data_IF_954072737451
#
_entry.id   IF_954072737451
#
_cell.length_a   1.000
_cell.length_b   1.000
_cell.length_c   1.000
_cell.angle_alpha   90.00
_cell.angle_beta   90.00
_cell.angle_gamma   90.00
#
_symmetry.space_group_name_H-M   'P 1'
#
loop_
_entity.id
_entity.type
_entity.pdbx_description
1 polymer ?
#
# COMPACT_ATOMS: atom_id res chain seq x y z
N UNK A 1 -6.28 3.04 20.71
CA UNK A 1 -5.19 2.83 19.51
C UNK A 1 -6.66 2.68 18.28
N UNK A 2 -7.14 1.74 17.81
CA UNK A 2 -8.38 1.65 16.98
C UNK A 2 -9.39 2.17 16.93
N UNK A 3 -9.95 2.81 17.85
CA UNK A 3 -11.06 3.33 17.94
C UNK A 3 -10.81 5.30 18.28
N UNK A 4 -9.73 5.57 18.51
CA UNK A 4 -9.25 6.97 18.45
C UNK A 4 -8.38 7.47 17.17
N UNK A 5 -8.04 6.59 16.92
CA UNK A 5 -6.74 6.79 16.03
C UNK A 5 -6.92 5.78 14.54
N UNK A 6 -6.94 4.96 14.58
CA UNK A 6 -7.02 4.23 13.24
C UNK A 6 -9.02 4.03 12.28
N UNK A 7 -9.67 4.03 13.44
CA UNK A 7 -10.57 3.94 12.53
C UNK A 7 -11.07 5.46 12.08
N UNK A 8 -11.07 6.42 12.89
CA UNK A 8 -11.40 8.30 12.65
C UNK A 8 -10.65 8.22 11.44
N UNK A 9 -9.25 8.06 11.01
CA UNK A 9 -8.71 8.53 10.07
C UNK A 9 -8.63 7.63 8.54
N UNK A 10 -8.64 6.41 8.70
CA UNK A 10 -8.98 5.14 7.76
C UNK A 10 -10.11 5.33 6.99
N UNK A 11 -11.38 4.70 8.24
CA UNK A 11 -12.33 4.52 7.65
C UNK A 11 -13.59 5.23 6.60
N UNK A 12 -13.26 6.45 6.81
CA UNK A 12 -14.13 7.49 5.90
C UNK A 12 -13.20 7.39 4.06
N UNK A 13 -11.59 7.38 4.24
CA UNK A 13 -11.02 7.06 3.16
C UNK A 13 -10.84 5.71 2.98
N UNK A 14 -11.46 4.56 3.17
CA UNK A 14 -10.96 2.73 2.75
C UNK A 14 -12.62 3.38 1.76
N UNK A 15 -14.20 3.73 2.90
CA UNK A 15 -14.97 3.92 2.21
C UNK A 15 -15.13 4.84 0.84
N UNK A 16 -14.47 6.27 0.98
CA UNK A 16 -13.59 6.81 -0.61
C UNK A 16 -13.40 6.05 -1.56
N UNK A 17 -12.21 5.47 -1.26
CA UNK A 17 -11.77 4.35 -1.87
C UNK A 17 -12.40 3.74 -2.32
N UNK A 18 -13.19 3.09 -1.62
CA UNK A 18 -14.03 1.93 -2.25
C UNK A 18 -15.11 2.11 -3.13
N UNK A 19 -16.02 3.06 -3.16
CA UNK A 19 -16.72 3.93 -3.72
C UNK A 19 -16.22 4.38 -5.32
N UNK A 20 -14.44 4.69 -5.06
CA UNK A 20 -14.14 5.06 -6.52
C UNK A 20 -13.72 3.94 -7.14
N UNK A 21 -13.25 2.66 -6.52
CA UNK A 21 -13.57 1.44 -7.27
C UNK A 21 -14.99 1.25 -7.91
N UNK A 22 -16.14 1.09 -6.85
CA UNK A 22 -17.25 0.77 -7.34
C UNK A 22 -17.96 1.50 -8.81
N UNK A 23 -17.38 2.76 -8.84
CA UNK A 23 -17.78 3.67 -9.73
C UNK A 23 -16.79 3.80 -11.59
N UNK A 24 -15.92 2.44 -10.99
CA UNK A 24 -14.88 2.09 -12.32
C UNK A 24 -13.88 2.91 -12.61
N UNK A 25 -13.51 4.34 -11.51
CA UNK A 25 -12.10 4.89 -11.21
C UNK A 25 -10.84 4.27 -11.74
N UNK A 26 -10.51 2.94 -11.07
CA UNK A 26 -9.01 2.10 -12.25
C UNK A 26 -9.34 1.93 -13.18
N UNK A 27 -10.06 1.23 -13.86
CA UNK A 27 -10.87 1.77 -15.31
C UNK A 27 -10.78 3.06 -16.03
N UNK A 28 -11.35 3.60 -15.35
CA UNK A 28 -10.90 5.03 -16.27
C UNK A 28 -9.55 5.88 -16.54
N UNK A 29 -8.71 5.65 -14.91
CA UNK A 29 -7.41 5.94 -15.15
C UNK A 29 -6.52 5.54 -15.63
N UNK A 30 -6.60 3.70 -16.03
CA UNK A 30 -6.18 2.79 -16.62
C UNK A 30 -5.34 2.92 -17.40
N UNK A 31 -6.33 3.46 -18.76
CA UNK A 31 -5.61 3.94 -19.81
C UNK A 31 -4.25 5.07 -19.97
N UNK A 32 -4.84 5.79 -19.10
CA UNK A 32 -3.94 6.72 -18.68
C UNK A 32 -2.06 6.92 -18.82
N UNK A 33 -2.03 5.72 -17.87
CA UNK A 33 -1.10 5.03 -17.56
C UNK A 33 -0.57 3.71 -17.80
N UNK A 34 -1.31 3.08 -18.69
CA UNK A 34 -1.31 1.72 -19.45
C UNK A 34 -0.04 1.84 -20.23
N UNK A 35 0.45 3.13 -21.20
CA UNK A 35 1.67 3.31 -21.71
C UNK A 35 2.72 3.96 -21.10
N UNK A 36 2.65 3.48 -19.95
CA UNK A 36 4.02 3.41 -18.62
C UNK A 36 4.02 1.87 -18.21
N UNK A 37 3.40 1.25 -18.07
CA UNK A 37 2.95 0.06 -17.35
C UNK A 37 4.24 -0.86 -18.11
N UNK A 38 4.01 -0.89 -19.34
CA UNK A 38 4.66 -1.46 -20.47
C UNK A 38 6.03 -1.45 -20.69
N UNK A 39 6.47 -0.31 -20.87
CA UNK A 39 7.42 -0.05 -21.40
C UNK A 39 8.84 -0.38 -19.82
N UNK A 40 8.01 0.82 -18.71
CA UNK A 40 8.66 0.26 -17.49
C UNK A 40 8.79 -0.82 -16.56
N UNK A 41 7.85 -1.72 -16.38
CA UNK A 41 7.62 -2.96 -15.69
C UNK A 41 7.10 -4.31 -16.51
N UNK A 42 6.94 -4.07 -17.45
CA UNK A 42 6.33 -4.93 -18.67
C UNK A 42 5.52 -5.92 -18.45
N UNK A 43 4.62 -5.03 -17.82
CA UNK A 43 3.55 -5.68 -17.11
C UNK A 43 2.02 -4.92 -18.29
N UNK A 44 1.16 -5.57 -18.23
CA UNK A 44 -0.29 -5.07 -19.21
C UNK A 44 -0.40 -3.75 -18.34
N UNK A 45 -1.41 -3.24 -19.43
CA UNK A 45 -1.38 -1.75 -18.92
C UNK A 45 -2.82 -1.64 -17.96
N UNK A 46 -3.61 -3.15 -17.47
CA UNK A 46 -5.02 -3.13 -16.49
C UNK A 46 -4.07 -2.92 -15.46
N UNK A 47 -2.83 -3.62 -15.18
CA UNK A 47 -1.96 -4.05 -13.97
C UNK A 47 -1.89 -1.76 -13.27
N UNK A 48 -1.91 -1.28 -14.26
CA UNK A 48 -2.24 0.11 -13.55
C UNK A 48 -3.03 0.31 -12.75
N UNK A 49 -4.21 -0.31 -12.72
CA UNK A 49 -5.00 -0.24 -11.60
C UNK A 49 -5.24 -0.41 -10.88
N UNK A 50 -4.33 -1.76 -10.35
CA UNK A 50 -3.59 -1.98 -9.44
C UNK A 50 -2.92 -1.28 -8.54
N UNK A 51 -1.85 -0.26 -9.16
CA UNK A 51 -0.95 0.25 -8.79
C UNK A 51 -1.38 1.74 -8.32
N UNK A 52 -2.43 2.44 -8.90
CA UNK A 52 -3.25 3.83 -8.67
C UNK A 52 -3.67 3.79 -7.66
N UNK A 53 -4.70 2.31 -7.46
CA UNK A 53 -5.35 1.90 -6.14
C UNK A 53 -5.02 1.53 -5.32
N UNK A 54 -3.83 0.91 -5.02
CA UNK A 54 -2.84 1.13 -4.15
C UNK A 54 -2.08 1.68 -3.26
N UNK A 55 -1.61 3.06 -4.25
CA UNK A 55 -0.97 4.33 -3.85
C UNK A 55 -2.21 5.16 -3.35
N UNK A 56 -3.30 5.48 -3.96
CA UNK A 56 -4.44 6.36 -3.13
C UNK A 56 -4.99 5.35 -2.20
N UNK A 57 -5.99 4.08 -2.34
CA UNK A 57 -6.18 3.24 -1.30
C UNK A 57 -5.79 2.59 -0.42
N UNK A 58 -3.92 2.43 -0.49
CA UNK A 58 -3.36 1.68 0.38
C UNK A 58 -3.72 0.11 0.72
N UNK A 59 -3.13 -0.36 1.42
CA UNK A 59 -3.15 -1.77 2.03
C UNK A 59 -4.71 -2.09 2.58
N UNK A 60 -5.25 -3.40 2.24
CA UNK A 60 -4.35 -4.03 0.94
C UNK A 60 -5.17 -3.87 -0.29
N UNK A 61 -5.39 -2.77 -0.45
CA UNK A 61 -6.16 -2.18 -1.82
C UNK A 61 -5.64 -2.79 -3.08
N UNK A 62 -4.13 -2.79 -3.34
CA UNK A 62 -3.32 -2.62 -4.20
C UNK A 62 -3.36 -3.90 -4.51
N UNK A 63 -2.70 -4.95 -3.48
CA UNK A 63 -3.12 -6.15 -3.81
C UNK A 63 -4.72 -7.23 -3.84
N UNK A 64 -5.60 -6.52 -3.30
CA UNK A 64 -6.86 -7.21 -3.71
C UNK A 64 -6.89 -7.07 -5.16
N UNK A 65 -6.72 -5.55 -5.71
CA UNK A 65 -7.07 -5.12 -7.52
C UNK A 65 -5.90 -6.64 -7.95
N UNK A 66 -4.81 -6.34 -7.87
CA UNK A 66 -3.89 -7.61 -8.53
C UNK A 66 -4.75 -8.89 -8.48
N UNK A 67 -5.13 -9.60 -7.18
CA UNK A 67 -5.78 -10.66 -7.55
C UNK A 67 -6.84 -10.67 -8.47
N UNK A 68 -7.71 -9.71 -7.94
CA UNK A 68 -8.63 -9.57 -8.89
C UNK A 68 -8.75 -9.70 -10.47
N UNK A 69 -8.00 -8.86 -10.79
CA UNK A 69 -7.31 -8.99 -12.22
C UNK A 69 -6.66 -10.40 -12.77
N UNK A 70 -5.76 -11.14 -12.08
CA UNK A 70 -5.29 -12.22 -11.90
C UNK A 70 -6.58 -13.39 -12.28
N UNK A 71 -7.60 -13.52 -11.31
CA UNK A 71 -8.82 -14.21 -11.20
C UNK A 71 -9.76 -13.96 -12.61
N UNK A 72 -9.71 -12.80 -13.02
CA UNK A 72 -9.85 -12.45 -14.45
C UNK A 72 -9.76 -12.75 -15.56
N UNK A 73 -8.80 -13.69 -15.63
CA UNK A 73 -7.74 -13.86 -16.45
C UNK A 73 -6.57 -12.03 -17.41
N UNK A 74 -7.02 -11.65 -16.69
CA UNK A 74 -6.26 -10.79 -17.19
C UNK A 74 -4.67 -10.39 -16.66
N UNK A 75 -4.32 -10.66 -15.90
CA UNK A 75 -2.91 -11.58 -15.54
C UNK A 75 -2.02 -12.29 -15.72
N UNK A 76 -1.34 -12.80 -16.28
CA UNK A 76 -0.90 -14.28 -15.64
C UNK A 76 -0.54 -14.36 -14.26
N UNK A 77 -0.27 -15.55 -13.53
CA UNK A 77 -0.04 -15.73 -12.18
C UNK A 77 1.86 -14.65 -11.86
N UNK A 78 2.52 -14.92 -12.80
CA UNK A 78 3.53 -13.95 -12.82
C UNK A 78 3.65 -12.65 -13.27
N UNK A 79 2.69 -12.37 -13.76
CA UNK A 79 2.75 -10.67 -13.93
C UNK A 79 1.76 -10.39 -12.14
N UNK A 80 0.96 -11.00 -12.04
CA UNK A 80 0.17 -10.92 -10.87
C UNK A 80 1.21 -10.68 -9.47
N UNK A 81 2.11 -11.87 -9.68
CA UNK A 81 3.22 -11.95 -8.54
C UNK A 81 4.06 -10.55 -8.19
N UNK A 82 4.33 -10.63 -9.59
CA UNK A 82 5.32 -9.65 -9.96
C UNK A 82 5.14 -7.73 -9.70
N UNK A 83 3.72 -7.92 -10.02
CA UNK A 83 2.81 -6.76 -9.53
C UNK A 83 2.39 -6.31 -7.50
N UNK A 84 2.24 -7.53 -6.75
CA UNK A 84 2.42 -7.37 -5.72
C UNK A 84 3.29 -6.95 -5.31
N UNK A 85 4.58 -7.03 -5.63
CA UNK A 85 6.31 -6.62 -5.09
C UNK A 85 6.08 -4.64 -5.04
N UNK A 86 5.00 -4.31 -5.57
CA UNK A 86 5.25 -2.90 -6.10
C UNK A 86 4.15 -2.23 -5.56
N UNK A 87 2.69 -2.96 -6.15
CA UNK A 87 1.05 -2.07 -6.04
C UNK A 87 0.65 -2.11 -4.57
N UNK A 88 1.02 -2.66 -3.10
CA UNK A 88 0.47 -2.86 -2.64
C UNK A 88 0.81 -1.72 -1.23
N UNK A 89 0.84 -0.54 -1.30
CA UNK A 89 1.59 0.62 -0.58
C UNK A 89 0.40 1.46 0.68
N UNK A 90 1.29 2.49 1.28
CA UNK A 90 0.98 2.86 2.25
C UNK A 90 -0.59 3.97 1.89
N UNK A 91 -1.52 4.44 2.22
CA UNK A 91 -2.21 5.52 1.52
C UNK A 91 -1.69 7.30 2.04
N UNK A 92 -1.99 7.89 1.39
CA UNK A 92 -1.59 9.48 1.73
C UNK A 92 -1.95 10.15 3.21
N UNK A 93 -2.88 9.82 3.44
CA UNK A 93 -3.64 9.96 4.48
C UNK A 93 -2.53 9.63 6.32
N UNK A 94 -2.54 8.28 6.02
CA UNK A 94 -1.33 7.65 6.87
C UNK A 94 -0.10 8.76 6.70
N UNK A 95 0.32 8.74 5.66
CA UNK A 95 2.00 9.39 5.35
C UNK A 95 2.08 10.82 5.83
N UNK A 96 0.76 11.47 4.93
CA UNK A 96 0.68 13.11 5.28
C UNK A 96 0.23 13.78 6.74
N UNK A 97 -1.11 12.68 7.19
CA UNK A 97 -1.92 13.41 8.30
C UNK A 97 -1.23 12.79 9.76
N UNK A 98 -1.14 11.54 9.46
CA UNK A 98 -1.03 10.63 10.78
C UNK A 98 0.43 10.82 11.09
N UNK A 99 1.38 10.51 10.45
CA UNK A 99 2.96 10.68 10.27
C UNK A 99 3.46 11.65 10.53
N UNK A 100 2.93 12.66 8.90
CA UNK A 100 3.67 14.38 8.36
C UNK A 100 3.26 15.46 9.92
N UNK A 101 1.75 15.35 9.92
CA UNK A 101 1.24 16.43 10.86
C UNK A 101 1.13 15.93 12.07
N UNK A 102 0.51 14.97 12.74
CA UNK A 102 0.75 13.94 13.71
C UNK A 102 1.80 13.57 14.48
N UNK A 103 2.97 13.30 14.18
CA UNK A 103 4.31 12.89 14.86
C UNK A 103 5.62 13.51 14.40
N UNK A 104 5.28 14.40 13.21
CA UNK A 104 6.71 15.42 13.11
C UNK A 104 6.09 16.94 12.93
N UNK A 105 4.60 16.60 13.03
CA UNK A 105 4.47 18.62 13.14
C UNK A 105 3.97 19.52 11.87
N UNK A 106 4.62 18.56 10.74
CA UNK A 106 4.39 19.24 9.21
C UNK A 106 3.48 18.28 8.26
N UNK A 107 3.37 18.88 8.03
CA UNK A 107 2.45 18.40 6.55
C UNK A 107 3.33 18.21 5.44
N UNK A 108 4.53 19.44 5.24
CA UNK A 108 5.39 19.14 4.31
C UNK A 108 6.39 18.04 4.76
N UNK A 109 6.27 17.69 5.59
CA UNK A 109 7.22 16.31 6.26
C UNK A 109 6.07 15.22 5.74
N UNK A 110 5.18 15.05 5.71
CA UNK A 110 4.10 14.14 5.36
C UNK A 110 4.43 13.98 3.96
N UNK A 111 4.34 15.02 3.24
CA UNK A 111 4.42 15.27 1.92
C UNK A 111 5.51 14.58 1.54
N UNK A 112 7.04 14.74 1.78
CA UNK A 112 8.26 14.20 1.46
C UNK A 112 7.76 12.66 1.81
N UNK A 113 7.40 12.25 2.90
CA UNK A 113 7.52 10.75 3.60
C UNK A 113 6.61 9.57 2.08
N UNK A 114 5.68 10.83 1.85
CA UNK A 114 4.27 10.36 0.49
C UNK A 114 5.12 10.02 -0.57
N UNK A 115 6.08 10.93 -0.60
CA UNK A 115 7.30 11.32 -2.87
C UNK A 115 7.97 10.04 -2.36
N UNK A 116 8.48 10.14 -0.93
CA UNK A 116 9.87 8.99 -1.19
C UNK A 116 9.10 7.69 -1.28
N UNK A 117 8.12 7.38 -0.70
CA UNK A 117 7.33 6.02 -0.47
C UNK A 117 6.42 5.68 -2.12
N UNK A 118 5.93 6.73 -2.80
CA UNK A 118 6.11 6.07 -4.16
C UNK A 118 7.31 6.09 -4.93
N UNK A 119 8.18 6.87 -4.74
CA UNK A 119 9.24 6.82 -5.86
C UNK A 119 10.01 5.38 -5.41
N UNK A 120 10.09 4.72 -4.23
CA UNK A 120 11.02 3.67 -3.98
C UNK A 120 9.87 2.21 -4.65
N UNK A 121 8.06 2.64 -4.12
CA UNK A 121 7.76 1.48 -4.95
C UNK A 121 8.10 1.34 -6.06
N UNK A 122 8.06 2.41 -7.23
CA UNK A 122 8.31 2.53 -8.51
C UNK A 122 9.52 1.86 -8.71
N UNK A 123 10.51 2.48 -8.41
CA UNK A 123 12.15 1.73 -8.06
C UNK A 123 12.08 0.27 -8.04
N UNK A 124 11.08 -0.14 -6.87
CA UNK A 124 10.75 -1.46 -6.91
C UNK A 124 10.27 -2.19 -7.92
N UNK A 125 9.69 -1.74 -8.20
CA UNK A 125 8.99 -2.12 -9.87
C UNK A 125 9.93 -2.64 -10.94
N UNK A 126 10.86 -1.47 -10.75
CA UNK A 126 11.90 -1.43 -12.32
C UNK A 126 12.72 -2.83 -11.67
N UNK A 127 12.99 -2.68 -10.33
CA UNK A 127 13.78 -4.16 -9.64
C UNK A 127 13.77 -5.57 -10.30
N UNK A 128 12.24 -5.44 -9.87
CA UNK A 128 11.12 -6.81 -10.29
C UNK A 128 11.16 -6.89 -11.65
N UNK A 129 11.05 -6.04 -12.63
CA UNK A 129 11.08 -5.89 -14.39
C UNK A 129 11.86 -6.99 -14.47
N UNK A 130 11.32 -8.06 -14.56
CA UNK A 130 12.08 -9.46 -15.22
C UNK A 130 12.05 -9.53 -16.84
N UNK A 131 13.08 -9.93 -17.48
CA UNK A 131 12.58 -10.38 -19.36
C UNK A 131 11.94 -11.54 -19.11
N UNK A 132 10.34 -11.42 -19.73
CA UNK A 132 9.07 -11.64 -19.65
C UNK A 132 9.09 -11.56 -21.43
N UNK A 133 8.50 -12.00 -22.18
CA UNK A 133 7.99 -12.04 -23.50
C UNK A 133 6.42 -11.17 -23.26
N UNK A 134 6.08 -10.12 -22.71
CA UNK A 134 4.99 -9.39 -23.00
C UNK A 134 4.14 -8.82 -24.27
N UNK A 135 4.07 -10.45 -25.20
CA UNK A 135 3.63 -10.50 -26.23
C UNK A 135 2.32 -9.32 -26.01
N UNK A 136 1.74 -8.89 -27.32
CA UNK A 136 0.65 -8.37 -28.05
C UNK A 136 -0.21 -9.36 -28.01
N UNK A 137 -0.92 -9.20 -26.08
CA UNK A 137 -2.23 -10.30 -25.85
C UNK A 137 -2.96 -9.20 -26.13
N UNK A 138 -4.14 -9.57 -26.84
CA UNK A 138 -5.74 -8.89 -26.96
C UNK A 138 -6.19 -9.50 -25.81
N UNK A 139 -6.09 -8.59 -24.69
CA UNK A 139 -7.01 -8.57 -23.33
C UNK A 139 -8.55 -8.63 -23.57
N UNK A 140 -9.41 -9.24 -22.93
CA UNK A 140 -10.60 -8.83 -23.49
C UNK A 140 -10.57 -7.24 -22.93
N UNK A 141 -11.40 -6.28 -23.94
CA UNK A 141 -11.78 -4.98 -23.34
C UNK A 141 -13.17 -5.20 -21.89
N UNK A 142 -12.27 -5.47 -21.28
CA UNK A 142 -13.23 -5.15 -19.72
C UNK A 142 -13.90 -4.28 -20.17
N UNK A 143 -15.47 -4.70 -20.67
CA UNK A 143 -16.17 -3.52 -20.62
C UNK A 143 -16.55 -3.47 -19.40
N UNK A 144 -16.71 -2.00 -18.93
CA UNK A 144 -16.51 -1.49 -17.92
C UNK A 144 -17.82 -1.72 -17.87
N UNK A 145 -18.52 -2.58 -16.51
CA UNK A 145 -19.90 -3.02 -16.18
C UNK A 145 -20.13 -1.41 -15.60
N UNK A 146 -20.93 -0.68 -16.64
CA UNK A 146 -21.77 -0.09 -16.64
C UNK A 146 -22.99 -0.50 -16.06
N UNK A 147 -22.96 -1.01 -15.19
CA UNK A 147 -23.82 -1.12 -13.70
C UNK A 147 -24.23 -0.39 -13.96
N UNK A 148 -25.58 0.28 -14.19
CA UNK A 148 -26.92 0.99 -13.66
C UNK A 148 -27.13 1.19 -12.45
N UNK A 149 -25.67 1.29 -11.70
CA UNK A 149 -25.99 1.29 -10.07
C UNK A 149 -26.08 2.90 -9.84
N UNK A 150 -27.62 3.06 -9.31
CA UNK A 150 -27.78 3.90 -8.61
C UNK A 150 -26.20 4.16 -7.94
N UNK A 151 -26.07 5.65 -7.94
CA UNK A 151 -25.41 6.25 -6.92
C UNK A 151 -25.12 6.10 -5.33
N UNK A 152 -26.82 5.91 -5.03
CA UNK A 152 -26.59 5.65 -3.68
C UNK A 152 -26.76 3.62 -3.41
N UNK A 153 -26.85 2.90 -4.44
CA UNK A 153 -26.12 1.07 -4.48
C UNK A 153 -24.75 1.38 -4.11
N UNK A 154 -23.92 2.10 -4.99
CA UNK A 154 -22.57 2.51 -4.81
C UNK A 154 -22.10 2.49 -3.69
N UNK A 155 -22.31 3.84 -3.10
CA UNK A 155 -22.41 4.12 -1.98
C UNK A 155 -22.50 3.42 -0.71
N UNK A 156 -23.90 2.56 -0.90
CA UNK A 156 -24.08 1.95 0.14
C UNK A 156 -22.76 0.25 0.18
N UNK A 157 -22.88 -0.05 -1.05
CA UNK A 157 -21.54 -0.83 -1.20
C UNK A 157 -19.96 -0.44 -0.80
N UNK A 158 -19.67 0.90 -1.15
CA UNK A 158 -18.35 1.43 -0.28
C UNK A 158 -18.41 1.61 1.22
N UNK A 159 -19.52 1.72 1.42
CA UNK A 159 -20.00 1.60 3.11
C UNK A 159 -19.26 0.27 3.37
N UNK A 160 -20.16 -0.62 2.97
CA UNK A 160 -20.24 -1.91 3.52
C UNK A 160 -18.65 -3.16 2.81
N UNK A 161 -17.92 -2.17 1.82
CA UNK A 161 -16.41 -2.74 1.24
C UNK A 161 -15.25 -2.25 2.32
N UNK A 162 -15.60 -0.84 2.67
CA UNK A 162 -14.62 -0.20 3.57
C UNK A 162 -15.00 -0.74 4.97
N UNK A 163 -16.32 -1.01 5.80
CA UNK A 163 -16.47 -1.32 6.92
C UNK A 163 -16.03 -3.21 6.82
N UNK A 164 -15.47 -3.87 6.16
CA UNK A 164 -14.91 -5.02 5.88
C UNK A 164 -13.35 -4.78 5.88
N UNK A 165 -12.98 -4.08 5.31
CA UNK A 165 -11.60 -4.15 5.02
C UNK A 165 -11.11 -3.15 6.19
N UNK A 166 -12.02 -2.41 7.21
CA UNK A 166 -11.57 -1.81 8.05
C UNK A 166 -11.50 -2.74 8.98
N UNK A 167 -12.46 -3.35 9.14
CA UNK A 167 -12.38 -4.65 10.11
C UNK A 167 -11.24 -5.85 10.14
N UNK A 168 -10.83 -5.82 8.97
CA UNK A 168 -9.67 -6.32 8.96
C UNK A 168 -8.57 -6.06 9.15
N UNK A 169 -7.96 -5.00 9.00
CA UNK A 169 -7.57 -3.88 9.30
C UNK A 169 -7.36 -3.72 11.03
N UNK A 170 -8.13 -3.62 11.81
CA UNK A 170 -8.11 -3.71 12.96
C UNK A 170 -7.95 -4.98 13.60
N UNK A 171 -8.60 -6.10 12.91
CA UNK A 171 -7.80 -7.53 13.56
C UNK A 171 -6.28 -7.51 13.68
N UNK A 172 -6.21 -7.34 12.43
CA UNK A 172 -4.64 -7.31 12.75
C UNK A 172 -3.54 -6.40 13.46
N UNK A 173 -4.07 -5.02 13.26
CA UNK A 173 -3.41 -4.20 14.29
C UNK A 173 -3.41 -4.69 15.59
N UNK A 174 -4.60 -5.51 16.27
CA UNK A 174 -4.82 -5.29 17.20
C UNK A 174 -3.74 -6.67 17.58
N UNK A 175 -3.97 -7.89 17.23
CA UNK A 175 -2.73 -9.01 17.25
C UNK A 175 -1.50 -8.61 17.22
N UNK A 176 -1.03 -8.28 16.02
CA UNK A 176 0.09 -7.27 15.89
C UNK A 176 0.86 -6.64 17.01
N UNK A 177 -0.39 -5.59 17.15
CA UNK A 177 0.29 -4.55 18.48
C UNK A 177 0.20 -5.67 19.82
N UNK A 178 -0.25 -6.62 20.22
CA UNK A 178 0.03 -7.54 21.55
C UNK A 178 1.21 -8.01 21.13
N UNK A 179 1.54 -8.63 19.93
CA UNK A 179 2.96 -9.54 19.91
C UNK A 179 4.29 -8.33 19.70
N UNK A 180 4.06 -6.91 19.22
CA UNK A 180 4.98 -5.91 19.54
C UNK A 180 4.87 -4.95 20.66
N UNK A 181 4.04 -5.51 21.74
CA UNK A 181 4.29 -4.80 22.73
C UNK A 181 5.43 -4.88 24.28
N UNK A 182 5.80 -6.30 24.26
CA UNK A 182 7.15 -6.27 24.36
C UNK A 182 8.38 -5.99 23.86
N UNK A 183 8.28 -5.76 22.73
CA UNK A 183 9.42 -5.12 21.92
C UNK A 183 9.56 -3.69 21.84
N UNK A 184 8.46 -3.28 22.50
CA UNK A 184 8.69 -1.57 22.56
C UNK A 184 9.00 -1.39 24.06
N UNK A 185 9.27 -2.51 25.12
CA UNK A 185 10.02 -2.21 26.07
C UNK A 185 11.33 -2.21 25.89
N UNK A 186 12.19 -2.80 25.18
CA UNK A 186 13.49 -2.80 24.27
C UNK A 186 13.98 -0.96 24.34
N UNK A 187 15.08 -0.93 25.20
CA UNK A 187 15.86 0.53 25.24
C UNK A 187 16.22 1.20 23.79
N UNK A 188 16.41 2.26 23.92
CA UNK A 188 17.10 2.83 23.13
C UNK A 188 16.03 2.99 21.60
N UNK A 189 16.97 3.03 20.66
CA UNK A 189 16.70 2.67 19.05
C UNK A 189 16.16 1.20 18.86
N UNK A 190 16.18 0.09 19.43
CA UNK A 190 16.23 -1.16 18.65
C UNK A 190 14.65 -1.27 19.34
N UNK A 191 13.87 -1.08 20.13
CA UNK A 191 12.83 -1.36 20.62
C UNK A 191 11.62 -0.63 19.41
N UNK A 192 11.91 0.57 19.02
CA UNK A 192 11.14 1.16 17.39
C UNK A 192 10.96 0.10 16.81
N UNK A 193 12.75 0.47 16.21
CA UNK A 193 12.73 -0.77 14.60
C UNK A 193 12.02 -1.92 14.75
N UNK A 194 12.06 -2.59 15.96
CA UNK A 194 11.26 -3.65 15.82
C UNK A 194 9.99 -4.17 16.18
N UNK A 195 9.39 -2.99 16.56
CA UNK A 195 8.05 -2.60 16.73
C UNK A 195 7.86 -2.32 15.03
N UNK A 196 8.37 -1.66 14.66
CA UNK A 196 8.06 -0.88 12.85
C UNK A 196 8.52 -2.37 12.14
N UNK A 197 8.96 -3.20 12.56
CA UNK A 197 9.15 -4.07 11.41
C UNK A 197 8.37 -5.29 11.74
N UNK A 198 7.47 -5.45 12.99
CA UNK A 198 6.31 -5.88 12.86
C UNK A 198 4.98 -5.45 12.50
N UNK A 199 4.65 -4.23 13.38
CA UNK A 199 2.89 -3.22 13.37
C UNK A 199 3.42 -1.73 13.10
N UNK A 200 3.18 -1.11 12.18
CA UNK A 200 3.07 0.00 11.59
C UNK A 200 2.54 1.23 12.67
N UNK A 201 1.48 0.82 12.93
CA UNK A 201 0.13 1.50 13.91
C UNK A 201 1.14 2.02 15.04
N UNK A 202 1.46 0.58 15.85
CA UNK A 202 2.09 0.81 17.17
C UNK A 202 3.55 1.19 16.73
N UNK A 203 4.13 1.12 16.04
CA UNK A 203 5.21 2.27 15.55
C UNK A 203 5.15 3.30 15.67
N UNK A 204 4.12 4.30 15.56
CA UNK A 204 3.74 5.52 15.46
C UNK A 204 4.17 7.19 16.94
N UNK A 205 3.98 5.89 17.76
CA UNK A 205 4.36 6.86 19.01
C UNK A 205 5.29 6.41 19.66
N UNK A 206 6.17 5.61 19.06
CA UNK A 206 7.44 5.57 19.19
C UNK A 206 8.29 6.26 18.19
N UNK A 207 8.18 7.02 17.45
CA UNK A 207 8.94 7.80 15.88
C UNK A 207 9.32 8.92 17.21
N UNK A 208 9.94 9.48 17.10
CA UNK A 208 11.11 10.99 17.37
C UNK A 208 10.79 11.66 16.02
N UNK A 209 10.62 12.92 16.47
CA UNK A 209 10.52 13.90 15.19
C UNK A 209 11.77 14.40 14.61
N UNK A 210 12.62 13.73 15.01
CA UNK A 210 14.10 13.88 14.14
C UNK A 210 14.74 12.99 13.12
N UNK A 211 16.05 13.18 12.83
CA UNK A 211 16.39 12.29 11.69
C UNK A 211 16.58 11.35 11.59
N UNK A 212 16.44 10.37 12.97
CA UNK A 212 16.04 9.02 12.82
C UNK A 212 15.14 8.50 12.72
N UNK A 213 14.24 9.27 13.33
CA UNK A 213 12.16 8.80 13.30
C UNK A 213 12.27 9.27 11.85
N UNK A 214 12.42 10.09 11.16
CA UNK A 214 12.16 10.23 9.96
C UNK A 214 12.78 8.98 9.03
N UNK A 215 14.01 8.52 9.02
CA UNK A 215 15.05 7.68 8.11
C UNK A 215 14.14 6.21 8.63
N UNK A 216 13.63 6.27 9.88
CA UNK A 216 12.71 5.12 10.95
C UNK A 216 11.33 4.91 9.86
N UNK A 217 10.44 6.18 10.49
CA UNK A 217 8.61 6.08 9.36
C UNK A 217 9.19 5.91 7.85
N UNK A 218 9.88 6.11 7.07
CA UNK A 218 10.12 6.39 5.98
C UNK A 218 10.29 4.52 5.60
N UNK A 219 11.28 3.95 5.88
CA UNK A 219 11.50 2.60 6.04
C UNK A 219 10.60 1.36 6.32
N UNK A 220 10.23 1.63 7.63
CA UNK A 220 8.79 0.58 8.00
C UNK A 220 7.68 1.14 7.06
N UNK A 221 7.46 2.42 6.38
CA UNK A 221 6.09 2.24 5.96
C UNK A 221 6.28 1.82 4.31
N UNK A 222 8.01 1.90 3.86
CA UNK A 222 7.97 1.57 2.59
C UNK A 222 7.50 -0.57 3.11
N UNK A 223 8.45 -0.82 4.09
CA UNK A 223 8.26 -2.46 4.52
C UNK A 223 6.84 -2.82 4.97
N UNK A 224 5.25 -1.95 5.63
CA UNK A 224 4.81 -2.25 5.94
C UNK A 224 4.52 -2.98 7.05
N UNK A 225 4.93 -3.51 7.68
CA UNK A 225 5.36 -4.68 8.77
C UNK A 225 4.50 -6.08 8.26
N UNK A 226 5.36 -7.09 9.45
CA UNK A 226 4.91 -8.12 9.16
C UNK A 226 3.16 -8.72 9.29
N UNK A 227 2.19 -7.52 10.17
CA UNK A 227 1.10 -7.35 9.81
C UNK A 227 0.45 -7.07 8.57
N UNK A 228 0.40 -6.18 7.49
CA UNK A 228 0.61 -5.98 6.41
C UNK A 228 0.99 -7.32 5.55
N UNK A 229 1.51 -7.94 5.73
CA UNK A 229 2.76 -9.27 4.96
C UNK A 229 0.99 -10.22 5.41
N UNK A 230 1.10 -10.20 6.01
CA UNK A 230 -0.58 -10.98 6.77
C UNK A 230 -2.01 -10.67 6.26
N UNK A 231 -2.13 -9.71 6.21
CA UNK A 231 -2.89 -8.65 5.65
C UNK A 231 -2.66 -8.97 4.04
N UNK A 232 -2.31 -9.31 3.47
CA UNK A 232 -1.95 -9.38 2.10
C UNK A 232 -2.29 -11.05 1.68
N UNK A 233 -1.55 -11.65 2.85
CA UNK A 233 -1.55 -13.34 2.68
C UNK A 233 -3.41 -13.37 2.50
N UNK A 234 -4.13 -12.56 3.52
CA UNK A 234 -5.42 -13.18 3.86
C UNK A 234 -5.97 -12.40 2.36
N UNK A 235 -5.88 -11.57 1.44
CA UNK A 235 -6.34 -11.46 -0.02
C UNK A 235 -6.31 -12.81 -0.83
N UNK A 236 -5.05 -12.65 -0.31
CA UNK A 236 -4.14 -13.70 -1.60
C UNK A 236 -5.00 -15.16 -1.34
N UNK A 237 -5.68 -15.47 -0.06
CA UNK A 237 -6.15 -16.58 -0.06
C UNK A 237 -7.31 -17.11 -1.19
N UNK A 238 -7.07 -18.32 -1.72
CA UNK A 238 -7.66 -19.13 -2.29
C UNK A 238 -7.54 -19.22 -4.17
N UNK A 239 -6.62 -17.80 -4.18
CA UNK A 239 -6.09 -17.30 -5.48
C UNK A 239 -5.03 -17.99 -6.45
N UNK A 240 -4.11 -18.54 -5.09
CA UNK A 240 -3.40 -19.59 -5.96
C UNK A 240 -1.87 -18.72 -6.11
N UNK A 241 -2.25 -17.35 -5.44
CA UNK A 241 -0.97 -16.50 -5.76
C UNK A 241 0.24 -16.82 -5.36
N UNK A 242 1.38 -16.36 -4.90
CA UNK A 242 2.23 -16.87 -3.69
C UNK A 242 2.87 -15.32 -3.68
N UNK A 243 3.09 -15.28 -1.99
CA UNK A 243 3.51 -13.96 -1.11
C UNK A 243 4.61 -13.51 -1.38
N UNK A 244 5.99 -14.47 -1.95
CA UNK A 244 6.93 -14.64 -2.05
C UNK A 244 7.32 -12.84 -2.56
N UNK A 245 7.10 -12.51 -3.79
CA UNK A 245 7.16 -11.91 -4.75
C UNK A 245 6.91 -10.15 -3.73
N UNK A 246 5.94 -10.37 -2.94
CA UNK A 246 5.06 -9.26 -2.46
C UNK A 246 6.41 -9.08 -1.04
N UNK A 247 6.92 -10.30 -0.52
CA UNK A 247 7.36 -9.93 0.76
C UNK A 247 8.92 -9.35 0.35
N UNK A 248 9.57 -10.12 -0.51
CA UNK A 248 10.77 -9.05 -1.27
C UNK A 248 10.60 -8.08 -1.74
N UNK A 249 9.60 -7.42 -2.49
CA UNK A 249 9.36 -6.17 -2.79
C UNK A 249 9.40 -5.06 -1.86
N UNK A 250 8.37 -5.62 -0.74
CA UNK A 250 8.22 -4.53 0.79
C UNK A 250 10.00 -4.94 1.14
N UNK A 251 10.48 -5.62 1.44
CA UNK A 251 12.05 -5.76 1.76
C UNK A 251 12.91 -4.57 0.99
N UNK A 252 12.96 -4.56 -0.42
CA UNK A 252 13.49 -3.64 -1.40
C UNK A 252 13.07 -2.35 -1.32
N UNK A 253 11.44 -2.19 -0.92
CA UNK A 253 10.76 -0.47 -1.11
C UNK A 253 11.41 -0.33 0.41
N UNK A 254 10.84 -0.95 1.55
CA UNK A 254 11.59 -0.18 2.47
C UNK A 254 13.07 0.22 2.89
N UNK A 255 13.99 -0.58 2.20
CA UNK A 255 15.22 0.12 1.99
C UNK A 255 15.36 1.06 1.30
N UNK A 256 15.04 0.94 0.10
CA UNK A 256 15.09 2.45 -0.63
C UNK A 256 14.09 3.38 0.04
N UNK A 257 13.10 3.11 0.61
CA UNK A 257 12.76 4.26 1.54
C UNK A 257 13.47 4.60 2.94
N UNK A 258 14.36 4.28 2.68
CA UNK A 258 15.25 4.10 3.84
C UNK A 258 16.64 5.27 3.40
N UNK A 259 17.04 4.67 2.65
CA UNK A 259 18.02 4.99 1.86
C UNK A 259 17.61 6.64 1.39
N UNK A 260 16.81 6.55 0.60
CA UNK A 260 15.99 7.97 0.26
C UNK A 260 15.79 8.89 1.24
N UNK A 261 15.23 8.23 2.41
CA UNK A 261 15.03 9.83 3.61
C UNK A 261 16.34 10.02 3.93
N UNK A 262 17.16 8.96 3.91
CA UNK A 262 18.50 9.37 4.97
C UNK A 262 19.46 10.46 3.89
N UNK A 263 18.94 10.22 2.72
CA UNK A 263 19.91 11.48 1.59
C UNK A 263 19.08 12.99 2.02
N UNK A 264 17.67 13.03 2.17
CA UNK A 264 17.21 14.08 1.78
C UNK A 264 16.55 14.42 3.28
N UNK A 265 16.94 13.79 4.40
CA UNK A 265 16.55 14.36 5.71
C UNK A 265 16.99 15.64 6.07
N UNK A 266 18.38 15.83 5.96
CA UNK A 266 18.66 17.32 5.87
C UNK A 266 18.29 18.75 5.19
N UNK A 267 17.50 18.54 4.26
CA UNK A 267 16.72 19.32 3.63
C UNK A 267 15.21 18.81 3.97
N UNK A 268 14.77 18.67 4.37
CA UNK A 268 13.10 18.37 4.72
C UNK A 268 12.91 18.58 5.63
N UNK A 269 13.60 18.46 6.82
CA UNK A 269 13.95 18.53 8.52
C UNK A 269 14.61 20.17 8.68
N UNK A 270 15.48 20.24 8.08
CA UNK A 270 15.78 21.92 8.06
C UNK A 270 15.32 22.60 7.44
#
# INVERSE_FOLDING_TARGET
>A
LCGQSVIPALFPFLVLCSLLVSLGFGELAAPSLAGLMTPLFRLPGCASSALLLGLAGGYPIGAQTAAELYREGLLTQGEAERLLAFCNNSNPVFLISVLGAGVFGSVRVGVWLWLIHILSALLTGLAFRREGKCGPRQYPKREIPCQNLSLFTALVQAVRGGLAGMLSVCAFVVFFYVLASPLAALGGRLGPVLVGLTELFSLTPLISPDGFGFVLAAGCTGWGGLSVLCQTAAVLEGSGLRLRSCFWGKALQGALSSVLALILRGWVLG
#
